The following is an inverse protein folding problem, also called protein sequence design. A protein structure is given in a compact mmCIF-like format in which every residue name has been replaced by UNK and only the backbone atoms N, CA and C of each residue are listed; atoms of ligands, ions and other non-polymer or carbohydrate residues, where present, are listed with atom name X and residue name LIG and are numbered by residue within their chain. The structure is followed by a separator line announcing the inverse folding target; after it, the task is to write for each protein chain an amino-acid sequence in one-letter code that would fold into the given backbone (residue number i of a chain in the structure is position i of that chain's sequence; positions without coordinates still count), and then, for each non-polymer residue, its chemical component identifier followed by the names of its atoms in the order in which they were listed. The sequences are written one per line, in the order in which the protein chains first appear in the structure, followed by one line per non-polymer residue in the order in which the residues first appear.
data_IF_084672903441
#
_entry.id   IF_084672903441
#
_cell.length_a   1.000
_cell.length_b   1.000
_cell.length_c   1.000
_cell.angle_alpha   90.00
_cell.angle_beta   90.00
_cell.angle_gamma   90.00
#
_symmetry.space_group_name_H-M   'P 1'
#
loop_
_entity.id
_entity.type
_entity.pdbx_description
1 polymer ?
#
# COMPACT_ATOMS: atom_id res chain seq x y z
N UNK A 1 7.74 -11.29 -2.37
CA UNK A 1 7.95 -11.14 -3.90
C UNK A 1 8.83 -12.05 -4.47
N UNK A 2 8.43 -12.55 -5.53
CA UNK A 2 8.91 -13.81 -6.05
C UNK A 2 10.21 -13.29 -6.93
N UNK A 3 10.39 -12.01 -7.44
CA UNK A 3 11.69 -11.79 -8.03
C UNK A 3 12.63 -10.91 -7.60
N UNK A 4 12.70 -11.05 -5.82
CA UNK A 4 13.59 -10.24 -4.71
C UNK A 4 13.99 -11.35 -3.67
N UNK A 5 12.79 -12.13 -3.11
CA UNK A 5 12.88 -13.62 -2.57
C UNK A 5 12.27 -12.69 -0.93
N UNK A 6 12.52 -11.48 -1.17
CA UNK A 6 11.77 -11.10 -0.19
C UNK A 6 10.50 -11.32 0.91
N UNK A 7 9.88 -10.93 2.06
CA UNK A 7 9.29 -11.51 2.64
C UNK A 7 8.41 -10.10 3.60
N UNK A 8 7.21 -9.67 4.06
CA UNK A 8 7.35 -8.62 4.64
C UNK A 8 5.65 -8.86 5.15
N UNK A 9 5.00 -9.19 6.76
CA UNK A 9 4.41 -8.83 7.35
C UNK A 9 3.98 -6.96 7.65
N UNK A 10 2.88 -6.58 7.22
CA UNK A 10 2.39 -5.36 7.15
C UNK A 10 1.27 -5.49 8.30
N UNK A 11 1.38 -4.61 9.02
CA UNK A 11 0.10 -4.33 10.31
C UNK A 11 0.10 -2.95 9.89
N UNK A 12 -1.69 -2.83 10.42
CA UNK A 12 -2.01 -1.66 10.80
C UNK A 12 -2.87 -1.68 12.17
N UNK A 13 -2.38 -1.28 13.02
CA UNK A 13 -2.76 -1.20 14.27
C UNK A 13 -2.59 0.37 15.38
N UNK A 14 -3.43 0.53 16.40
CA UNK A 14 -3.33 1.56 17.20
C UNK A 14 -3.07 2.97 15.73
N UNK A 15 -3.72 3.15 14.98
CA UNK A 15 -3.34 4.04 13.93
C UNK A 15 -1.94 4.23 12.91
N UNK A 16 -1.14 2.93 13.55
CA UNK A 16 0.34 2.75 13.10
C UNK A 16 0.65 1.70 11.98
N UNK A 17 1.08 2.36 10.74
CA UNK A 17 1.04 1.06 9.48
C UNK A 17 2.48 0.83 9.69
N UNK A 18 3.13 -0.57 10.08
CA UNK A 18 4.36 -1.09 10.31
C UNK A 18 4.24 -1.90 9.15
N UNK A 19 5.97 -2.07 8.79
CA UNK A 19 6.11 -3.21 8.02
C UNK A 19 7.68 -3.71 8.61
N UNK A 20 7.38 -5.09 7.88
CA UNK A 20 8.56 -5.89 8.84
C UNK A 20 9.04 -6.73 7.78
N UNK A 21 10.36 -6.93 7.35
CA UNK A 21 11.22 -7.66 6.49
C UNK A 21 11.23 -9.02 7.05
N UNK A 22 11.11 -10.14 6.52
CA UNK A 22 11.60 -11.36 6.90
C UNK A 22 10.96 -12.07 7.53
N UNK A 23 9.44 -11.72 7.59
CA UNK A 23 8.65 -11.97 8.61
C UNK A 23 7.18 -12.71 7.30
N UNK A 24 6.68 -14.00 8.15
CA UNK A 24 5.22 -13.46 7.73
C UNK A 24 4.35 -14.05 8.73
N UNK A 25 2.95 -13.74 8.77
CA UNK A 25 1.66 -14.24 9.38
C UNK A 25 0.54 -14.79 9.33
N UNK A 26 0.79 -16.49 9.83
CA UNK A 26 -0.37 -16.81 9.89
C UNK A 26 -1.81 -16.53 9.75
N UNK A 27 -1.95 -15.48 10.82
CA UNK A 27 -2.96 -14.57 11.39
C UNK A 27 -3.32 -13.89 9.67
N UNK A 28 -2.95 -13.62 9.29
CA UNK A 28 -3.00 -12.41 8.04
C UNK A 28 -3.93 -12.29 7.24
N UNK A 29 -5.00 -11.59 7.75
CA UNK A 29 -6.30 -11.18 6.88
C UNK A 29 -6.27 -11.44 5.74
N UNK A 30 -4.99 -10.73 4.70
CA UNK A 30 -5.22 -10.91 3.14
C UNK A 30 -3.75 -11.30 3.55
N UNK A 31 -3.13 -11.90 2.27
CA UNK A 31 -1.90 -12.31 1.42
C UNK A 31 -1.67 -11.75 0.50
N UNK A 32 -0.65 -11.15 0.00
CA UNK A 32 -0.52 -10.70 -1.60
C UNK A 32 1.00 -11.39 -1.88
N UNK A 33 0.98 -12.00 -3.02
CA UNK A 33 2.21 -12.67 -3.70
C UNK A 33 2.25 -11.48 -5.30
N UNK A 34 3.15 -10.94 -5.39
CA UNK A 34 3.43 -9.98 -6.56
C UNK A 34 4.72 -9.42 -6.60
N UNK A 35 5.70 -9.88 -7.59
CA UNK A 35 6.79 -9.10 -7.44
C UNK A 35 6.92 -7.64 -6.92
N UNK A 36 8.29 -6.82 -6.77
CA UNK A 36 8.40 -6.21 -6.10
C UNK A 36 8.56 -4.84 -7.61
N UNK A 37 9.33 -5.53 -8.60
CA UNK A 37 8.74 -4.55 -9.80
C UNK A 37 7.76 -3.70 -9.92
N UNK A 38 6.85 -5.00 -9.71
CA UNK A 38 5.36 -4.58 -10.27
C UNK A 38 4.54 -3.46 -9.06
N UNK A 39 5.01 -3.41 -8.05
CA UNK A 39 4.73 -2.66 -6.90
C UNK A 39 5.62 -0.50 -7.52
N UNK A 40 6.22 -0.71 -8.25
CA UNK A 40 7.16 0.91 -8.56
C UNK A 40 6.17 1.75 -8.95
N UNK A 41 5.33 0.75 -10.47
CA UNK A 41 3.97 2.03 -10.59
C UNK A 41 3.50 1.90 -9.44
N UNK A 42 2.55 1.78 -8.56
CA UNK A 42 1.80 1.77 -7.29
C UNK A 42 3.02 3.01 -6.61
N UNK A 43 4.24 2.61 -6.66
CA UNK A 43 4.36 3.63 -5.61
C UNK A 43 4.83 5.49 -6.36
N UNK A 44 4.81 5.35 -7.69
CA UNK A 44 5.27 5.96 -8.75
C UNK A 44 3.43 6.53 -8.41
N UNK A 45 2.69 6.20 -8.04
CA UNK A 45 0.81 6.85 -8.42
C UNK A 45 0.62 6.54 -9.68
N UNK A 46 1.07 6.25 -10.77
CA UNK A 46 0.73 5.37 -11.72
C UNK A 46 -0.54 4.30 -12.06
N UNK A 47 -0.91 3.82 -10.92
CA UNK A 47 -1.90 2.64 -10.96
C UNK A 47 -2.10 2.60 -9.49
N UNK A 48 -2.83 1.95 -9.00
CA UNK A 48 -3.19 1.78 -7.72
C UNK A 48 -3.25 0.32 -7.45
N UNK A 49 -2.78 -0.34 -6.26
CA UNK A 49 -2.41 -1.73 -5.77
C UNK A 49 -3.30 -2.85 -5.95
N UNK A 50 -4.90 -2.31 -5.93
CA UNK A 50 -5.85 -2.87 -6.42
C UNK A 50 -6.06 -2.97 -7.97
N UNK A 51 -5.96 -2.34 -8.69
CA UNK A 51 -5.78 -2.05 -10.18
C UNK A 51 -4.73 -3.05 -10.75
N UNK A 52 -3.73 -3.00 -10.21
CA UNK A 52 -2.37 -4.15 -10.08
C UNK A 52 -3.27 -5.55 -10.60
N UNK A 53 -3.93 -5.72 -8.94
CA UNK A 53 -4.20 -7.17 -8.87
C UNK A 53 -5.69 -7.44 -9.19
N UNK A 54 -6.11 -6.78 -9.86
CA UNK A 54 -7.22 -6.74 -10.94
C UNK A 54 -6.91 -7.40 -12.18
N UNK A 55 -5.91 -6.61 -13.17
CA UNK A 55 -5.24 -6.64 -14.43
C UNK A 55 -4.67 -8.52 -14.24
N UNK A 56 -4.47 -9.09 -12.72
CA UNK A 56 -3.57 -9.94 -12.74
C UNK A 56 -1.83 -10.30 -12.49
N UNK A 57 -1.55 -8.90 -12.22
CA UNK A 57 -0.23 -8.55 -11.96
C UNK A 57 -0.15 -9.02 -10.33
N UNK A 58 -0.03 -10.10 -9.67
CA UNK A 58 0.13 -10.52 -8.53
C UNK A 58 -0.92 -11.32 -8.16
N UNK A 59 -1.59 -12.05 -7.00
CA UNK A 59 -2.57 -12.35 -6.49
C UNK A 59 -2.88 -11.65 -5.37
N UNK A 60 -3.98 -12.03 -4.63
CA UNK A 60 -4.33 -11.97 -3.15
C UNK A 60 -5.03 -13.25 -2.73
N UNK A 61 -4.42 -13.70 -1.84
CA UNK A 61 -5.21 -14.80 -0.75
C UNK A 61 -5.83 -14.07 0.53
N UNK A 62 -7.16 -14.95 1.22
CA UNK A 62 -8.03 -13.81 2.03
C UNK A 62 -9.12 -12.81 1.82
N UNK A 63 -9.23 -12.29 3.14
CA UNK A 63 -10.03 -11.16 2.55
C UNK A 63 -9.26 -10.17 1.74
N UNK A 64 -9.62 -9.57 0.37
CA UNK A 64 -9.17 -8.37 -0.14
C UNK A 64 -9.87 -6.97 0.18
N UNK A 65 -10.97 -7.09 1.04
CA UNK A 65 -12.01 -5.94 1.47
C UNK A 65 -10.40 -5.37 2.39
N UNK A 66 -9.64 -5.59 3.13
CA UNK A 66 -8.81 -5.10 4.13
C UNK A 66 -7.78 -3.96 2.92
N UNK A 67 -7.19 -4.13 1.43
CA UNK A 67 -6.82 -3.12 0.91
C UNK A 67 -7.29 -2.17 0.62
N UNK A 68 -8.86 -1.95 0.48
CA UNK A 68 -9.52 -0.80 0.44
C UNK A 68 -9.91 -0.40 1.31
N UNK A 69 -10.08 -1.00 3.02
CA UNK A 69 -10.09 -0.04 4.02
C UNK A 69 -8.39 0.40 4.45
N UNK A 70 -7.70 -0.09 3.93
CA UNK A 70 -6.03 0.32 4.00
C UNK A 70 -6.07 1.64 2.96
N UNK A 71 -6.30 1.42 1.66
CA UNK A 71 -6.47 2.54 0.90
C UNK A 71 -7.38 3.74 1.23
N UNK A 72 -8.09 3.85 2.00
CA UNK A 72 -9.74 4.52 2.66
C UNK A 72 -8.84 5.52 3.48
N UNK A 73 -7.23 4.87 4.13
CA UNK A 73 -6.84 5.85 5.04
C UNK A 73 -5.85 6.46 4.65
N UNK A 74 -5.42 6.15 3.66
CA UNK A 74 -4.39 7.29 3.06
C UNK A 74 -4.76 8.44 2.49
N UNK A 75 -3.80 9.23 2.66
CA UNK A 75 -3.79 10.52 2.60
C UNK A 75 -3.30 11.56 1.37
N UNK A 76 -3.79 12.49 0.66
CA UNK A 76 -2.79 12.95 0.05
C UNK A 76 -2.71 14.20 -0.14
N UNK A 77 -1.12 14.52 0.21
CA UNK A 77 -0.99 15.75 0.50
C UNK A 77 -0.88 16.82 -0.64
N UNK A 78 -1.37 17.94 -0.37
CA UNK A 78 -1.84 18.79 -1.02
C UNK A 78 -0.08 19.98 -1.42
N UNK A 79 0.45 19.70 -2.42
CA UNK A 79 1.93 20.25 -2.28
C UNK A 79 1.64 21.98 -2.75
N UNK A 80 0.52 22.56 -2.44
CA UNK A 80 0.67 24.00 -2.10
C UNK A 80 -0.44 24.68 -1.05
N UNK A 81 0.12 23.52 -0.04
CA UNK A 81 -0.34 23.98 1.52
C UNK A 81 0.74 25.24 1.63
N UNK A 82 0.12 26.12 2.64
CA UNK A 82 0.24 27.09 3.27
C UNK A 82 1.66 26.84 4.03
N UNK A 83 2.58 27.89 3.86
CA UNK A 83 4.29 27.83 4.77
C UNK A 83 3.81 28.93 5.64
N UNK A 84 3.16 30.00 5.49
CA UNK A 84 3.35 31.40 5.88
C UNK A 84 1.33 31.48 6.01
N UNK A 85 0.73 31.58 7.24
CA UNK A 85 -0.92 32.01 7.61
C UNK A 85 -1.32 33.21 6.34
N UNK A 86 -2.31 32.74 5.48
CA UNK A 86 -3.06 33.84 4.65
C UNK A 86 -2.10 33.67 3.54
N UNK A 87 -1.20 33.05 2.77
CA UNK A 87 -0.57 32.51 1.81
C UNK A 87 -0.94 32.26 0.50
N UNK A 88 -2.02 31.30 0.59
CA UNK A 88 -2.72 30.98 -0.45
C UNK A 88 -3.74 31.90 -0.72
N UNK A 89 -3.63 31.99 -2.18
CA UNK A 89 -5.32 32.45 -2.99
C UNK A 89 -6.20 31.67 -2.44
N UNK A 90 -6.99 32.17 -2.05
CA UNK A 90 -8.46 31.63 -2.35
C UNK A 90 -8.96 30.67 -3.51
#
# INVERSE_FOLDING_TARGET
TPDTGQEFVVELSGGTLTNIEGYQSNAADATIIMNRTDLDPVIMGRTTLAEQLQAGVGSVLGDSSVLLQLAAVLITFNAGFEVMPGTVTQ
#
